data_IF_887143420544
#
_entry.id   IF_887143420544
#
_cell.length_a   1.000
_cell.length_b   1.000
_cell.length_c   1.000
_cell.angle_alpha   90.00
_cell.angle_beta   90.00
_cell.angle_gamma   90.00
#
_symmetry.space_group_name_H-M   'P 1'
#
loop_
_entity.id
_entity.type
_entity.pdbx_description
1 polymer ?
#
# COMPACT_ATOMS: atom_id res chain seq x y z
N UNK A 1 61.86 -23.58 -21.00
CA UNK A 1 60.94 -24.38 -20.36
C UNK A 1 59.33 -22.81 -20.33
N UNK A 2 58.64 -23.42 -21.00
CA UNK A 2 57.79 -22.25 -20.66
C UNK A 2 56.57 -22.95 -20.20
N UNK A 3 56.25 -21.80 -18.94
CA UNK A 3 55.00 -22.59 -18.39
C UNK A 3 53.78 -21.65 -18.79
N UNK A 4 52.85 -22.38 -19.11
CA UNK A 4 51.07 -22.07 -19.58
C UNK A 4 50.85 -21.79 -18.64
N UNK A 5 50.26 -20.88 -18.06
CA UNK A 5 48.92 -20.46 -16.87
C UNK A 5 47.77 -20.26 -17.70
N UNK A 6 46.90 -21.53 -17.08
CA UNK A 6 45.65 -21.90 -17.64
C UNK A 6 44.79 -20.70 -16.65
N UNK A 7 44.08 -19.20 -17.39
CA UNK A 7 43.30 -18.88 -16.78
C UNK A 7 41.95 -19.51 -16.76
N UNK A 8 41.16 -19.71 -15.66
CA UNK A 8 40.16 -20.31 -15.67
C UNK A 8 38.91 -19.05 -15.62
N UNK A 9 38.47 -18.88 -16.74
CA UNK A 9 36.94 -17.65 -17.03
C UNK A 9 36.05 -18.47 -16.34
N UNK A 10 35.62 -17.81 -15.10
CA UNK A 10 34.20 -18.26 -14.20
C UNK A 10 33.13 -17.49 -14.75
N UNK A 11 32.32 -18.15 -16.40
CA UNK A 11 31.16 -17.03 -16.64
C UNK A 11 30.12 -17.69 -15.92
N UNK A 12 30.04 -16.40 -14.79
CA UNK A 12 28.83 -16.65 -13.75
C UNK A 12 27.74 -16.18 -15.07
N UNK A 13 26.59 -17.36 -15.35
CA UNK A 13 25.01 -17.27 -16.04
C UNK A 13 24.74 -16.85 -14.84
N UNK A 14 24.04 -14.97 -15.07
CA UNK A 14 23.12 -14.49 -14.95
C UNK A 14 22.07 -15.09 -15.20
N UNK A 15 21.69 -16.34 -14.54
CA UNK A 15 20.04 -16.85 -14.97
C UNK A 15 19.20 -15.47 -14.51
N UNK A 16 18.33 -15.10 -15.11
CA UNK A 16 17.05 -14.11 -15.43
C UNK A 16 16.09 -15.14 -14.86
N UNK A 17 16.20 -14.48 -13.33
CA UNK A 17 14.86 -15.10 -13.01
C UNK A 17 13.44 -14.20 -13.41
N UNK A 18 13.38 -14.60 -14.36
CA UNK A 18 11.90 -14.51 -14.72
C UNK A 18 10.35 -14.74 -13.64
N UNK A 19 10.59 -13.80 -12.63
CA UNK A 19 9.26 -13.86 -12.17
C UNK A 19 8.09 -13.20 -13.30
N UNK A 20 7.64 -14.14 -13.48
CA UNK A 20 6.80 -13.95 -14.79
C UNK A 20 5.53 -12.72 -14.25
N UNK A 21 5.71 -11.43 -14.87
CA UNK A 21 4.51 -9.99 -15.14
C UNK A 21 3.30 -10.90 -15.56
N UNK A 22 2.47 -10.71 -14.19
CA UNK A 22 1.02 -10.82 -14.32
C UNK A 22 0.61 -10.85 -15.33
N UNK A 23 0.38 -11.51 -16.57
CA UNK A 23 -0.32 -11.71 -17.80
C UNK A 23 -1.53 -11.96 -17.31
N UNK A 24 -2.96 -10.90 -17.49
CA UNK A 24 -3.96 -10.81 -17.39
C UNK A 24 -4.25 -11.54 -19.11
N UNK A 25 -3.88 -11.89 -19.57
CA UNK A 25 -4.69 -12.38 -20.71
C UNK A 25 -5.79 -13.16 -20.71
N UNK A 26 -6.85 -12.33 -21.63
CA UNK A 26 -8.14 -12.92 -21.48
C UNK A 26 -9.04 -13.61 -20.33
N UNK A 27 -8.91 -13.26 -18.98
CA UNK A 27 -9.11 -13.22 -18.08
C UNK A 27 -9.54 -12.52 -17.40
N UNK A 28 -11.21 -12.42 -16.25
CA UNK A 28 -11.33 -11.33 -15.23
C UNK A 28 -9.93 -11.36 -14.52
N UNK A 29 -10.28 -9.73 -14.13
CA UNK A 29 -9.12 -9.34 -12.99
C UNK A 29 -10.08 -10.16 -11.98
N UNK A 30 -8.83 -10.88 -11.12
CA UNK A 30 -9.36 -11.38 -10.15
C UNK A 30 -9.02 -10.38 -8.64
N UNK A 31 -9.57 -10.01 -8.13
CA UNK A 31 -9.97 -9.01 -6.60
C UNK A 31 -9.76 -9.73 -5.29
N UNK A 32 -9.12 -9.40 -4.50
CA UNK A 32 -9.05 -10.00 -2.83
C UNK A 32 -9.33 -8.44 -2.38
N UNK A 33 -10.57 -8.36 -1.26
CA UNK A 33 -10.51 -7.28 -0.56
C UNK A 33 -10.53 -7.33 0.29
N UNK A 34 -9.86 -6.46 1.43
CA UNK A 34 -9.22 -6.63 2.78
C UNK A 34 -9.72 -5.52 3.24
N UNK A 35 -10.74 -5.78 4.39
CA UNK A 35 -11.36 -4.35 5.11
C UNK A 35 -11.53 -4.58 6.30
N UNK A 36 -10.94 -3.04 6.82
CA UNK A 36 -10.98 -2.68 8.36
C UNK A 36 -12.04 -2.91 8.69
N UNK A 37 -12.52 -3.34 9.98
CA UNK A 37 -13.82 -3.62 10.68
C UNK A 37 -14.66 -1.60 10.96
N UNK A 38 -14.06 -0.89 11.00
CA UNK A 38 -14.74 0.34 11.25
C UNK A 38 -15.38 0.76 9.60
N UNK A 39 -16.55 1.84 10.30
CA UNK A 39 -17.63 2.24 9.96
C UNK A 39 -17.67 2.94 8.41
N UNK A 40 -16.00 3.57 8.32
CA UNK A 40 -16.10 4.10 6.74
C UNK A 40 -15.65 3.03 5.44
N UNK A 41 -14.91 2.47 5.81
CA UNK A 41 -14.84 1.15 5.25
C UNK A 41 -15.66 0.35 4.31
N UNK A 42 -16.50 0.17 5.94
CA UNK A 42 -18.02 -0.88 5.69
C UNK A 42 -19.12 0.03 5.04
N UNK A 43 -18.66 1.39 5.02
CA UNK A 43 -19.92 2.28 3.69
C UNK A 43 -19.40 2.20 2.16
N UNK A 44 -17.93 2.52 2.11
CA UNK A 44 -17.44 1.98 1.10
C UNK A 44 -17.66 1.07 0.23
N UNK A 45 -17.75 -0.28 0.94
CA UNK A 45 -17.81 -1.59 0.35
C UNK A 45 -19.92 -1.74 -0.05
N UNK A 46 -20.53 -0.72 0.84
CA UNK A 46 -21.95 -1.56 0.54
C UNK A 46 -22.47 -0.23 -0.08
N UNK A 47 -22.24 0.57 -1.11
CA UNK A 47 -22.72 1.79 -1.58
C UNK A 47 -22.16 1.30 -3.02
N UNK A 48 -22.25 0.11 -3.58
CA UNK A 48 -22.29 0.29 -5.09
C UNK A 48 -21.24 -0.61 -5.15
N UNK A 49 -20.23 -1.05 -4.54
CA UNK A 49 -18.60 -0.95 -4.96
C UNK A 49 -18.27 -2.11 -5.79
N UNK A 50 -18.89 -3.18 -5.41
CA UNK A 50 -18.75 -4.64 -5.62
C UNK A 50 -19.31 -4.39 -7.29
N UNK A 51 -20.72 -3.62 -7.56
CA UNK A 51 -21.21 -3.57 -8.82
C UNK A 51 -19.87 -2.43 -9.57
N UNK A 52 -19.50 -1.72 -9.50
CA UNK A 52 -18.34 -0.99 -9.88
C UNK A 52 -17.48 -2.01 -10.34
N UNK A 53 -17.14 -2.84 -9.46
CA UNK A 53 -15.98 -3.73 -9.54
C UNK A 53 -16.45 -4.74 -10.70
N UNK A 54 -17.61 -4.88 -10.78
CA UNK A 54 -17.95 -5.95 -12.12
C UNK A 54 -18.28 -5.79 -13.20
N UNK A 55 -19.04 -4.54 -12.99
CA UNK A 55 -18.86 -3.63 -14.68
C UNK A 55 -17.62 -3.20 -14.72
N UNK A 56 -16.66 -2.95 -14.46
CA UNK A 56 -14.79 -3.03 -14.93
C UNK A 56 -14.75 -4.31 -15.08
N UNK A 57 -15.48 -5.74 -15.13
CA UNK A 57 -14.89 -6.88 -15.30
C UNK A 57 -14.01 -7.18 -14.37
N UNK A 58 -14.06 -6.87 -13.38
CA UNK A 58 -13.38 -7.43 -12.27
C UNK A 58 -14.18 -8.76 -11.88
N UNK A 59 -13.53 -10.01 -10.90
CA UNK A 59 -14.31 -10.89 -10.36
C UNK A 59 -13.58 -10.69 -8.81
N UNK A 60 -14.95 -10.88 -8.44
CA UNK A 60 -14.41 -10.14 -6.89
C UNK A 60 -14.33 -12.21 -6.28
N UNK A 61 -13.16 -12.29 -5.83
CA UNK A 61 -12.83 -14.16 -5.69
C UNK A 61 -13.08 -13.54 -3.83
N UNK A 62 -12.71 -12.87 -3.07
CA UNK A 62 -13.12 -13.23 -1.91
C UNK A 62 -13.41 -11.46 -1.01
N UNK A 63 -14.31 -11.16 -0.35
CA UNK A 63 -14.02 -10.37 0.69
C UNK A 63 -13.87 -10.60 2.05
N UNK A 64 -12.89 -10.03 2.95
CA UNK A 64 -12.60 -9.93 4.18
C UNK A 64 -12.63 -9.24 5.09
N UNK A 65 -13.15 -9.12 5.95
CA UNK A 65 -13.29 -7.94 7.37
C UNK A 65 -12.42 -8.14 8.30
N UNK A 66 -11.78 -7.31 9.44
CA UNK A 66 -11.07 -7.48 10.35
C UNK A 66 -11.82 -7.57 11.32
N UNK A 67 -11.15 -8.75 12.48
CA UNK A 67 -11.91 -9.27 13.23
C UNK A 67 -10.68 -9.36 14.44
N UNK A 68 -11.08 -8.64 15.75
CA UNK A 68 -10.47 -8.55 16.67
C UNK A 68 -11.20 -9.69 18.02
N UNK A 69 -10.72 -10.58 18.56
CA UNK A 69 -10.80 -11.89 19.34
C UNK A 69 -11.24 -10.85 20.55
N UNK A 70 -12.19 -11.58 21.18
CA UNK A 70 -13.17 -11.03 22.80
C UNK A 70 -11.72 -10.34 23.64
N UNK A 71 -10.88 -10.89 23.74
CA UNK A 71 -9.37 -10.53 24.57
C UNK A 71 -8.56 -9.45 23.66
N UNK A 72 -8.43 -9.31 22.59
CA UNK A 72 -8.19 -8.23 21.86
C UNK A 72 -8.47 -6.83 21.79
N UNK A 73 -9.84 -7.14 21.53
CA UNK A 73 -10.53 -5.71 21.75
C UNK A 73 -10.67 -5.13 22.77
N UNK A 74 -10.70 -6.31 24.27
CA UNK A 74 -10.72 -5.55 25.47
C UNK A 74 -9.43 -4.83 25.65
N UNK A 75 -8.45 -4.57 24.65
CA UNK A 75 -7.14 -4.40 24.99
C UNK A 75 -7.39 -3.03 25.40
N UNK A 76 -5.94 -2.21 26.17
CA UNK A 76 -6.47 -1.18 26.60
C UNK A 76 -4.95 -0.14 25.35
N UNK A 77 -5.35 0.84 24.76
CA UNK A 77 -4.30 1.77 24.81
C UNK A 77 -4.68 1.75 22.06
N UNK A 78 -4.98 3.18 22.18
CA UNK A 78 -5.42 3.53 20.78
C UNK A 78 -3.97 2.62 20.27
N UNK A 79 -2.91 3.20 20.11
CA UNK A 79 -1.58 2.55 19.11
C UNK A 79 -1.82 1.35 19.63
N UNK A 80 -2.16 0.39 20.29
CA UNK A 80 -2.40 -0.88 20.67
C UNK A 80 -2.75 -1.40 19.62
N UNK A 81 -4.19 -1.07 19.62
CA UNK A 81 -5.57 -1.54 18.73
C UNK A 81 -5.49 -1.62 17.24
N UNK A 82 -4.74 -0.14 16.60
CA UNK A 82 -3.91 -0.06 15.82
C UNK A 82 -2.90 -0.95 15.64
N UNK A 83 -2.14 -1.57 15.69
CA UNK A 83 -1.54 -2.38 15.88
C UNK A 83 -1.77 -3.53 15.64
N UNK A 84 -2.95 -4.35 16.76
CA UNK A 84 -3.56 -5.67 16.53
C UNK A 84 -4.25 -5.27 14.56
N UNK A 85 -5.68 -4.30 14.64
CA UNK A 85 -6.09 -4.15 13.38
C UNK A 85 -5.56 -4.42 12.06
N UNK A 86 -3.80 -3.50 12.12
CA UNK A 86 -3.13 -3.44 11.01
C UNK A 86 -2.37 -5.53 11.26
N UNK A 87 -2.11 -5.74 12.31
CA UNK A 87 -2.06 -7.34 12.44
C UNK A 87 -2.99 -8.00 11.64
N UNK A 88 -4.31 -8.13 11.77
CA UNK A 88 -5.38 -8.87 11.88
C UNK A 88 -5.36 -8.80 9.68
N UNK A 89 -5.64 -7.63 9.22
CA UNK A 89 -5.29 -6.86 7.92
C UNK A 89 -4.06 -7.60 7.61
N UNK A 90 -2.90 -7.85 8.09
CA UNK A 90 -1.67 -8.50 7.40
C UNK A 90 -1.67 -10.16 7.28
N UNK A 91 -2.32 -10.74 8.57
CA UNK A 91 -3.21 -12.03 8.45
C UNK A 91 -3.88 -12.24 7.17
N UNK A 92 -4.69 -11.46 6.87
CA UNK A 92 -5.89 -11.70 5.73
C UNK A 92 -4.94 -11.77 4.50
N UNK A 93 -4.42 -10.48 4.07
CA UNK A 93 -3.44 -10.97 3.11
C UNK A 93 -2.90 -11.71 2.98
N UNK A 94 -1.85 -12.73 3.83
CA UNK A 94 -1.27 -13.72 3.95
C UNK A 94 -1.54 -15.09 3.56
N UNK A 95 -2.97 -15.10 4.15
CA UNK A 95 -3.83 -16.44 4.11
C UNK A 95 -4.57 -16.68 2.61
N UNK A 96 -4.98 -15.58 1.88
CA UNK A 96 -5.74 -15.54 0.88
C UNK A 96 -4.75 -15.70 -0.32
N UNK A 97 -3.59 -15.66 -0.42
CA UNK A 97 -2.73 -16.07 -1.40
C UNK A 97 -2.14 -17.04 -2.30
N UNK A 98 -3.17 -17.65 -2.33
CA UNK A 98 -3.19 -18.98 -3.50
C UNK A 98 -3.13 -18.36 -5.05
N UNK A 99 -3.57 -17.40 -5.23
CA UNK A 99 -3.82 -16.58 -5.98
C UNK A 99 -3.72 -15.68 -6.76
N UNK A 100 -3.05 -15.18 -7.76
CA UNK A 100 -2.60 -14.19 -8.41
C UNK A 100 -3.45 -12.98 -8.22
N UNK A 101 -4.47 -12.45 -6.71
CA UNK A 101 -5.12 -11.40 -7.03
C UNK A 101 -4.75 -10.06 -6.87
N UNK A 102 -5.18 -8.81 -7.42
CA UNK A 102 -5.18 -7.94 -7.13
C UNK A 102 -6.20 -7.43 -5.65
N UNK A 103 -4.87 -6.59 -4.35
CA UNK A 103 -5.57 -6.58 -3.40
C UNK A 103 -5.83 -5.13 -3.13
N UNK A 104 -7.23 -4.99 -2.65
CA UNK A 104 -7.92 -3.75 -2.42
C UNK A 104 -7.78 -3.85 -0.91
N UNK A 105 -7.29 -2.65 -0.64
CA UNK A 105 -7.60 -2.50 1.16
C UNK A 105 -8.82 -1.58 1.15
N UNK A 106 -9.69 -1.84 2.22
CA UNK A 106 -10.43 -0.80 2.48
C UNK A 106 -10.13 -0.14 3.83
N UNK A 107 -9.29 0.94 3.61
CA UNK A 107 -8.81 1.24 5.44
C UNK A 107 -9.27 2.04 6.08
N UNK A 108 -9.17 2.11 7.32
CA UNK A 108 -9.94 3.01 8.13
C UNK A 108 -8.72 4.78 8.22
N UNK A 109 -7.59 4.50 8.82
CA UNK A 109 -6.51 5.37 8.89
C UNK A 109 -5.37 4.85 8.28
N UNK A 110 -4.36 5.67 7.89
CA UNK A 110 -3.16 5.81 7.37
C UNK A 110 -1.96 4.64 8.23
N UNK A 111 -2.22 4.40 9.52
CA UNK A 111 -1.95 3.13 10.34
C UNK A 111 -1.71 2.17 9.61
N UNK A 112 -3.21 1.64 9.03
CA UNK A 112 -3.66 0.46 8.55
C UNK A 112 -2.46 0.00 7.26
N UNK A 113 -1.61 0.91 6.77
CA UNK A 113 -0.76 0.74 6.34
C UNK A 113 0.83 -0.43 6.87
N UNK A 114 0.82 -0.55 8.05
CA UNK A 114 1.48 -1.28 8.50
C UNK A 114 1.14 -2.96 8.16
N UNK A 115 -0.43 -2.97 8.47
CA UNK A 115 -1.06 -3.83 7.90
C UNK A 115 -1.15 -4.57 6.93
N UNK A 116 -0.75 -3.56 5.70
CA UNK A 116 -1.03 -4.26 4.01
C UNK A 116 0.47 -4.32 3.62
N UNK A 117 1.30 -3.82 4.59
CA UNK A 117 2.94 -3.96 4.32
C UNK A 117 3.04 -5.74 4.71
N UNK A 118 2.82 -5.91 5.95
CA UNK A 118 3.13 -6.62 6.22
C UNK A 118 2.55 -8.15 5.58
N UNK A 119 1.47 -7.82 5.15
CA UNK A 119 0.84 -9.00 4.96
C UNK A 119 1.29 -9.31 3.02
N UNK A 120 1.73 -8.21 2.51
CA UNK A 120 2.55 -8.01 1.43
C UNK A 120 4.02 -9.07 1.13
N UNK A 121 4.27 -8.36 2.64
CA UNK A 121 6.50 -8.87 2.72
C UNK A 121 5.94 -10.39 2.93
N UNK A 122 4.96 -10.85 3.32
CA UNK A 122 4.82 -12.31 3.33
C UNK A 122 4.58 -13.16 2.51
N UNK A 123 3.65 -12.53 1.56
CA UNK A 123 3.09 -13.32 0.40
C UNK A 123 4.35 -14.62 -0.50
N UNK A 124 3.47 -15.71 0.11
CA UNK A 124 4.34 -17.05 -0.44
C UNK A 124 4.32 -16.54 -1.98
N UNK A 125 5.57 -16.89 -3.39
CA UNK A 125 5.51 -17.35 -4.36
C UNK A 125 5.21 -19.45 -4.45
N UNK A 126 4.11 -19.35 -5.30
CA UNK A 126 3.81 -20.66 -5.25
C UNK A 126 3.45 -21.50 -4.28
N UNK A 127 2.76 -22.37 -4.68
CA UNK A 127 1.93 -23.63 -3.79
C UNK A 127 1.67 -23.52 -2.39
N UNK A 128 0.71 -23.33 -1.36
CA UNK A 128 1.05 -23.55 -0.10
C UNK A 128 1.16 -25.49 0.21
N UNK A 129 1.41 -26.15 0.84
CA UNK A 129 0.50 -27.35 1.61
C UNK A 129 -0.35 -26.91 2.67
N UNK A 130 -1.42 -27.46 2.82
CA UNK A 130 -2.96 -27.20 3.45
C UNK A 130 -2.47 -27.03 4.69
N UNK A 131 -0.96 -27.99 5.56
CA UNK A 131 -0.74 -27.91 6.90
C UNK A 131 -0.64 -27.37 7.66
N UNK A 132 -0.52 -25.75 7.23
CA UNK A 132 0.43 -24.83 8.14
C UNK A 132 -0.64 -23.69 8.15
N UNK A 133 -1.80 -24.43 8.50
CA UNK A 133 -2.92 -22.34 8.31
C UNK A 133 -3.25 -22.29 9.85
N UNK A 134 -1.55 -22.43 11.02
CA UNK A 134 -2.14 -21.96 12.16
C UNK A 134 -1.24 -21.14 12.68
N UNK A 135 -1.55 -19.58 12.24
CA UNK A 135 -0.58 -18.17 13.13
C UNK A 135 0.28 -18.29 11.96
N UNK A 136 0.20 -17.56 10.55
CA UNK A 136 1.62 -17.53 9.96
C UNK A 136 2.55 -16.42 10.17
N UNK A 137 2.05 -15.40 11.01
CA UNK A 137 2.98 -14.54 11.95
C UNK A 137 3.66 -14.65 12.93
N UNK A 138 3.15 -15.88 13.73
CA UNK A 138 4.13 -16.27 14.76
C UNK A 138 4.76 -17.97 14.80
N UNK A 139 4.78 -18.76 13.61
CA UNK A 139 5.63 -19.86 14.39
C UNK A 139 5.74 -20.25 12.27
N UNK A 140 5.22 -19.36 11.44
CA UNK A 140 5.30 -20.54 10.28
C UNK A 140 6.65 -19.82 9.20
N UNK A 141 7.67 -18.44 9.74
CA UNK A 141 8.30 -17.79 8.89
C UNK A 141 9.62 -18.05 8.37
N UNK A 142 9.93 -19.09 9.70
CA UNK A 142 11.38 -19.71 10.22
C UNK A 142 11.48 -20.04 8.70
N UNK A 143 12.51 -19.66 7.79
CA UNK A 143 13.55 -19.47 6.76
C UNK A 143 13.00 -19.11 5.41
N UNK A 144 11.60 -18.38 5.23
CA UNK A 144 11.35 -17.66 4.45
C UNK A 144 11.80 -16.39 4.04
N UNK A 145 12.72 -16.21 2.95
CA UNK A 145 13.02 -14.47 2.93
C UNK A 145 11.33 -13.81 2.42
N UNK A 146 11.11 -12.92 3.09
CA UNK A 146 10.12 -11.89 2.98
C UNK A 146 10.18 -10.75 1.47
N UNK A 147 9.70 -10.96 0.96
CA UNK A 147 9.49 -9.82 0.06
C UNK A 147 9.73 -8.68 -0.19
N UNK A 148 10.10 -7.66 -1.28
CA UNK A 148 10.56 -6.36 -1.36
C UNK A 148 9.34 -5.66 -1.71
N UNK A 149 8.60 -5.06 -1.04
CA UNK A 149 7.49 -4.20 -1.34
C UNK A 149 8.32 -3.14 -1.76
N UNK A 150 7.41 -2.57 -2.20
CA UNK A 150 7.73 -1.37 -2.91
C UNK A 150 6.65 -0.34 -2.61
N UNK A 151 6.43 0.87 -2.37
CA UNK A 151 5.63 2.07 -1.57
C UNK A 151 5.28 3.11 -2.37
N UNK A 152 4.14 2.94 -2.75
CA UNK A 152 3.98 4.97 -3.31
C UNK A 152 2.76 5.10 -2.29
N UNK A 153 3.59 6.13 -1.42
CA UNK A 153 2.34 7.32 -0.69
C UNK A 153 1.94 8.09 -1.16
N UNK A 154 0.71 8.25 -1.52
CA UNK A 154 0.28 8.89 -2.01
C UNK A 154 -0.84 9.69 -1.07
N UNK A 155 -0.28 11.33 -0.41
CA UNK A 155 -1.02 12.10 0.60
C UNK A 155 -0.58 13.59 0.33
N UNK A 156 -1.04 14.44 1.32
CA UNK A 156 -0.67 15.63 1.30
C UNK A 156 0.27 15.92 2.43
N UNK A 157 0.39 14.75 3.51
CA UNK A 157 1.13 15.06 4.24
C UNK A 157 2.59 13.29 4.02
N UNK A 158 3.55 13.71 4.71
CA UNK A 158 4.77 12.57 4.61
C UNK A 158 4.23 11.31 5.57
N UNK A 159 3.40 11.40 6.74
CA UNK A 159 3.52 10.37 7.59
C UNK A 159 4.93 10.04 8.12
N UNK A 160 5.79 11.01 8.05
CA UNK A 160 7.37 10.15 8.28
C UNK A 160 7.44 11.15 9.46
N UNK A 161 7.01 11.86 10.40
CA UNK A 161 6.90 12.33 11.61
C UNK A 161 7.62 10.69 12.99
N UNK A 162 8.26 11.56 13.27
CA UNK A 162 8.15 10.45 15.11
C UNK A 162 8.05 10.99 15.76
N UNK A 163 8.25 10.52 16.92
CA UNK A 163 7.52 10.74 18.77
C UNK A 163 7.90 12.21 18.88
N UNK A 164 9.46 12.14 18.34
CA UNK A 164 10.38 13.50 18.72
C UNK A 164 10.60 14.80 17.58
N UNK A 165 9.89 14.41 16.67
CA UNK A 165 9.45 15.34 15.76
C UNK A 165 8.12 16.06 15.17
N UNK A 166 7.06 15.35 15.76
CA UNK A 166 5.73 15.69 15.19
C UNK A 166 5.37 17.17 16.23
N UNK A 167 4.65 18.00 15.65
CA UNK A 167 3.83 19.10 16.22
C UNK A 167 2.36 18.12 16.92
N UNK A 168 1.90 17.82 16.49
CA UNK A 168 0.24 17.40 16.71
C UNK A 168 0.63 16.19 17.83
N UNK A 169 1.79 15.15 17.62
CA UNK A 169 1.44 14.28 18.38
C UNK A 169 0.94 12.78 18.02
N UNK A 170 -0.02 13.06 17.04
CA UNK A 170 -1.18 12.48 16.22
C UNK A 170 -0.59 10.70 16.01
N UNK A 171 -0.81 10.12 15.66
CA UNK A 171 0.17 8.81 15.64
C UNK A 171 0.32 8.57 13.95
N UNK A 172 -1.46 8.65 13.44
CA UNK A 172 -1.49 9.12 11.98
C UNK A 172 -0.49 9.93 10.97
N UNK A 173 0.02 11.07 11.78
CA UNK A 173 1.19 11.26 10.72
C UNK A 173 2.55 11.31 10.60
N UNK A 174 2.39 9.39 11.41
CA UNK A 174 3.82 8.15 11.91
C UNK A 174 3.82 7.12 10.91
N UNK A 175 3.37 6.67 10.37
CA UNK A 175 2.44 5.40 9.52
C UNK A 175 4.43 5.04 8.98
N UNK A 176 4.49 6.19 7.94
CA UNK A 176 5.95 5.58 7.09
C UNK A 176 7.21 5.57 8.22
N UNK A 177 7.00 6.35 8.70
CA UNK A 177 8.59 6.74 9.91
C UNK A 177 8.28 5.15 10.66
N UNK A 178 7.29 4.91 10.95
CA UNK A 178 7.15 3.35 11.82
C UNK A 178 7.67 2.45 10.34
N UNK A 179 7.10 2.11 9.59
CA UNK A 179 6.87 1.30 8.87
C UNK A 179 8.60 1.23 8.30
N UNK A 180 9.41 2.18 8.26
CA UNK A 180 10.81 2.38 7.75
C UNK A 180 11.90 2.00 8.88
N UNK A 181 11.12 1.70 10.25
CA UNK A 181 11.94 1.88 11.61
C UNK A 181 12.35 2.85 12.15
N UNK A 182 12.14 4.03 12.18
CA UNK A 182 12.59 5.30 12.21
C UNK A 182 12.45 5.33 13.79
N UNK A 183 10.98 4.79 14.12
CA UNK A 183 10.12 4.89 15.59
C UNK A 183 9.32 3.89 15.77
N UNK A 184 8.71 3.39 17.00
CA UNK A 184 7.98 2.83 17.73
C UNK A 184 7.77 1.22 16.86
N UNK A 185 9.15 0.59 17.37
CA UNK A 185 9.12 -0.45 16.57
C UNK A 185 8.93 -1.41 17.37
N UNK A 186 7.99 -0.96 18.63
CA UNK A 186 7.44 -2.33 18.97
C UNK A 186 6.34 -2.33 18.11
N UNK A 187 5.49 -1.30 17.96
CA UNK A 187 3.74 -1.09 17.46
C UNK A 187 4.54 -2.11 15.73
N UNK A 188 5.04 -1.87 15.48
CA UNK A 188 5.68 -1.97 13.75
C UNK A 188 5.75 -3.81 13.88
N UNK A 189 6.43 -4.33 15.15
CA UNK A 189 6.95 -5.82 14.95
C UNK A 189 5.51 -6.41 15.42
N UNK A 190 4.45 -5.59 16.52
CA UNK A 190 3.07 -5.98 17.06
C UNK A 190 2.36 -6.00 15.85
N UNK A 191 2.08 -5.12 14.90
CA UNK A 191 1.45 -5.42 13.36
C UNK A 191 1.87 -6.31 12.83
N UNK A 192 3.13 -6.97 12.77
CA UNK A 192 3.78 -8.04 12.10
C UNK A 192 4.41 -7.62 10.78
N UNK A 193 5.34 -6.12 10.70
CA UNK A 193 5.74 -5.77 9.51
C UNK A 193 7.44 -5.97 10.05
N UNK A 194 7.75 -7.26 9.73
CA UNK A 194 9.41 -7.46 10.18
C UNK A 194 10.19 -8.21 8.42
N UNK A 195 11.14 -7.75 8.13
CA UNK A 195 11.43 -6.56 8.40
C UNK A 195 10.95 -5.08 7.90
N UNK A 196 11.59 -3.93 8.68
CA UNK A 196 11.31 -2.45 8.39
C UNK A 196 11.88 -2.67 6.84
N UNK A 197 10.56 -1.24 6.22
CA UNK A 197 10.73 -1.14 4.78
C UNK A 197 12.03 -0.01 4.63
N UNK A 198 12.44 -0.37 3.84
CA UNK A 198 13.89 0.57 3.44
C UNK A 198 13.26 1.67 2.53
N UNK A 199 13.51 2.97 2.63
CA UNK A 199 13.44 4.24 2.47
C UNK A 199 13.98 3.78 0.48
N UNK A 200 14.50 3.58 -0.25
CA UNK A 200 14.66 3.74 -0.81
C UNK A 200 13.80 2.63 -1.83
N UNK A 201 12.54 2.33 -1.13
CA UNK A 201 11.64 1.21 -1.63
C UNK A 201 10.35 2.31 -1.17
N UNK A 202 10.57 3.62 -1.34
CA UNK A 202 9.56 4.75 -1.16
C UNK A 202 9.48 5.52 -2.01
N UNK A 203 8.05 6.05 -2.94
CA UNK A 203 7.60 6.82 -3.52
C UNK A 203 6.45 7.33 -3.00
N UNK A 204 6.93 9.02 -2.28
CA UNK A 204 6.00 9.95 -1.93
C UNK A 204 5.24 11.00 -3.08
N UNK A 205 4.04 10.96 -3.48
CA UNK A 205 3.46 11.29 -4.23
C UNK A 205 2.02 12.46 -3.64
N UNK A 206 2.24 13.49 -4.11
CA UNK A 206 1.23 14.84 -3.76
C UNK A 206 1.49 15.32 -2.61
N UNK A 207 2.76 15.33 -2.14
CA UNK A 207 2.88 16.06 -0.63
C UNK A 207 3.07 17.62 -1.01
N UNK A 208 2.72 17.83 0.32
CA UNK A 208 2.23 20.03 0.48
C UNK A 208 2.47 19.99 1.89
N UNK A 209 2.09 19.75 2.84
CA UNK A 209 2.17 20.31 4.02
C UNK A 209 3.01 19.04 4.91
N UNK A 210 4.30 19.57 5.12
CA UNK A 210 5.39 18.56 5.84
C UNK A 210 6.06 19.61 7.09
N UNK A 211 5.71 18.73 8.20
CA UNK A 211 6.77 19.57 9.41
C UNK A 211 8.35 20.52 9.32
N UNK A 212 8.37 20.92 9.84
CA UNK A 212 10.48 21.13 9.42
C UNK A 212 10.98 20.06 10.08
N UNK A 213 10.44 19.36 10.82
CA UNK A 213 11.61 18.61 11.49
C UNK A 213 11.33 17.10 10.80
N UNK A 214 10.06 17.00 10.23
CA UNK A 214 9.89 15.93 9.55
C UNK A 214 10.62 16.40 8.16
N UNK A 215 10.57 17.26 7.53
CA UNK A 215 11.43 17.48 6.25
C UNK A 215 13.11 17.41 6.63
N UNK A 216 13.93 17.42 7.53
CA UNK A 216 14.73 17.16 7.72
C UNK A 216 15.05 15.46 7.84
N UNK A 217 13.87 15.00 8.22
CA UNK A 217 14.00 13.51 7.83
C UNK A 217 13.88 13.34 6.60
N UNK A 218 13.44 13.60 5.39
CA UNK A 218 12.82 13.17 4.21
C UNK A 218 13.95 13.48 3.70
N UNK A 219 15.10 14.34 3.79
CA UNK A 219 16.03 15.01 3.24
C UNK A 219 17.57 13.99 3.57
N UNK A 220 17.37 13.31 4.48
CA UNK A 220 18.49 12.27 4.96
C UNK A 220 17.87 10.79 4.43
N UNK A 221 16.54 10.49 3.66
CA UNK A 221 15.98 9.26 3.38
C UNK A 221 16.75 9.38 2.04
N UNK A 222 16.22 7.99 1.31
CA UNK A 222 16.34 7.98 0.02
C UNK A 222 15.03 7.73 -1.07
N UNK A 223 14.06 8.28 0.16
CA UNK A 223 12.59 8.63 -1.08
C UNK A 223 13.30 9.16 -2.00
N UNK A 224 11.76 8.92 -2.80
CA UNK A 224 11.66 9.37 -4.51
C UNK A 224 10.20 10.46 -4.37
N UNK A 225 10.25 11.52 -4.76
CA UNK A 225 9.10 12.30 -5.10
C UNK A 225 8.33 12.48 -6.62
N UNK A 226 6.92 12.50 -6.06
CA UNK A 226 5.82 13.13 -7.75
C UNK A 226 5.35 14.07 -6.89
N UNK A 227 5.52 15.24 -7.42
CA UNK A 227 5.10 16.29 -7.57
C UNK A 227 3.75 16.53 -7.42
N UNK A 228 2.38 17.40 -6.87
CA UNK A 228 0.97 17.35 -7.59
C UNK A 228 1.03 17.65 -9.23
N UNK A 229 2.19 18.81 -9.82
CA UNK A 229 2.44 18.66 -10.94
C UNK A 229 2.59 17.98 -12.06
N UNK A 230 3.50 16.96 -11.05
CA UNK A 230 3.71 15.66 -12.15
C UNK A 230 2.47 14.51 -12.25
N UNK A 231 1.81 14.82 -11.42
CA UNK A 231 0.09 14.09 -11.37
C UNK A 231 -0.76 14.79 -11.99
N UNK A 232 -1.05 16.43 -12.37
CA UNK A 232 -1.77 16.87 -13.13
C UNK A 232 -1.64 16.70 -14.56
N UNK A 233 -0.09 16.71 -14.80
CA UNK A 233 0.57 16.72 -16.27
C UNK A 233 0.57 15.74 -16.87
N UNK A 234 0.28 14.24 -15.79
CA UNK A 234 0.75 12.89 -16.29
C UNK A 234 2.17 12.75 -16.92
N UNK A 235 3.32 13.21 -16.05
CA UNK A 235 4.47 13.40 -16.41
C UNK A 235 5.50 12.06 -16.30
N UNK A 236 6.07 12.11 -17.17
CA UNK A 236 7.12 10.77 -17.25
C UNK A 236 7.50 10.45 -16.27
N UNK A 237 8.28 11.36 -14.96
CA UNK A 237 8.13 11.37 -13.56
C UNK A 237 7.66 9.71 -13.01
N UNK A 238 5.76 10.16 -13.30
CA UNK A 238 5.68 8.91 -12.67
C UNK A 238 5.95 7.56 -13.27
N UNK A 239 5.91 7.74 -14.60
CA UNK A 239 6.54 5.75 -14.81
C UNK A 239 8.23 5.67 -14.81
N UNK A 240 8.83 6.42 -14.66
CA UNK A 240 10.68 6.63 -14.19
C UNK A 240 10.44 6.35 -12.70
N UNK A 241 9.47 6.34 -11.91
CA UNK A 241 9.54 6.39 -10.52
C UNK A 241 9.09 4.82 -10.27
N UNK A 242 7.85 4.61 -11.06
CA UNK A 242 7.38 3.31 -11.36
C UNK A 242 8.05 2.10 -11.26
N UNK A 243 8.74 2.32 -12.54
CA UNK A 243 9.83 1.15 -13.44
C UNK A 243 10.90 1.25 -12.18
N UNK A 244 11.37 1.81 -11.29
CA UNK A 244 12.84 2.42 -10.42
C UNK A 244 11.96 1.57 -9.09
N UNK A 245 10.92 1.52 -8.53
CA UNK A 245 10.24 0.80 -7.49
C UNK A 245 10.15 -0.92 -8.12
N UNK A 246 10.15 -1.17 -9.62
CA UNK A 246 9.79 -2.61 -10.26
C UNK A 246 11.13 -3.40 -9.99
N UNK A 247 12.41 -2.45 -10.61
CA UNK A 247 13.58 -2.91 -10.35
C UNK A 247 13.95 -3.30 -8.80
N UNK A 248 13.53 -2.47 -7.74
CA UNK A 248 13.91 -2.98 -6.99
C UNK A 248 13.25 -3.87 -5.64
N UNK A 249 12.23 -3.99 -6.32
CA UNK A 249 11.13 -4.77 -5.39
C UNK A 249 10.51 -5.82 -6.36
N UNK A 250 9.48 -6.64 -5.56
CA UNK A 250 8.82 -7.97 -5.78
C UNK A 250 7.53 -7.76 -6.51
N UNK A 251 6.95 -6.78 -5.37
CA UNK A 251 5.32 -5.73 -5.46
C UNK A 251 5.52 -4.77 -5.32
N UNK A 252 4.60 -3.83 -5.41
CA UNK A 252 4.27 -2.34 -5.41
C UNK A 252 3.16 -1.97 -4.98
N UNK A 253 2.78 -1.64 -3.79
CA UNK A 253 1.40 -1.23 -3.07
C UNK A 253 1.53 0.03 -3.14
N UNK A 254 0.10 1.00 -3.46
CA UNK A 254 0.35 2.39 -3.58
C UNK A 254 -1.29 2.84 -2.98
N UNK A 255 -0.59 3.53 -1.60
CA UNK A 255 -1.44 3.98 -0.96
C UNK A 255 -1.91 4.97 -1.02
N UNK A 256 -2.83 5.81 -0.96
CA UNK A 256 -4.23 6.44 -0.85
C UNK A 256 -4.79 7.77 0.39
N UNK A 257 -3.86 8.17 0.98
CA UNK A 257 -5.10 8.94 1.70
C UNK A 257 -5.61 9.75 0.99
N UNK A 258 -7.13 9.75 0.75
CA UNK A 258 -7.95 10.69 0.40
C UNK A 258 -7.88 12.44 1.14
N UNK A 259 -7.15 13.02 2.05
CA UNK A 259 -6.79 14.15 1.93
C UNK A 259 -5.58 14.52 1.22
N UNK A 260 -5.30 13.63 0.31
CA UNK A 260 -4.58 14.10 -0.97
C UNK A 260 -5.30 14.72 -1.86
N UNK A 261 -6.35 14.85 -2.32
CA UNK A 261 -7.43 15.65 -3.32
C UNK A 261 -7.77 16.75 -2.50
N UNK A 262 -8.06 17.71 -3.69
CA UNK A 262 -8.31 19.05 -3.59
C UNK A 262 -9.32 18.99 -2.47
N UNK A 263 -9.31 20.05 -1.33
CA UNK A 263 -10.41 19.89 -0.71
C UNK A 263 -11.76 19.78 -1.19
N UNK A 264 -12.24 20.39 -2.12
CA UNK A 264 -13.64 20.48 -2.60
C UNK A 264 -13.98 18.99 -3.39
N UNK A 265 -13.13 17.95 -3.60
CA UNK A 265 -13.92 16.39 -3.15
C UNK A 265 -13.86 15.75 -2.54
N UNK A 266 -13.38 16.42 -0.97
CA UNK A 266 -13.16 15.61 0.39
C UNK A 266 -13.54 16.71 1.30
N UNK A 267 -14.67 17.12 1.26
CA UNK A 267 -15.08 18.79 2.37
C UNK A 267 -15.19 18.02 3.93
N UNK A 268 -15.23 16.64 4.02
CA UNK A 268 -15.97 16.43 5.26
C UNK A 268 -14.25 15.89 5.71
N UNK A 269 -13.25 15.78 5.23
CA UNK A 269 -12.07 15.74 5.80
C UNK A 269 -11.42 16.84 6.70
N UNK A 270 -10.53 16.48 7.85
CA UNK A 270 -10.44 17.55 8.64
C UNK A 270 -8.97 18.32 8.48
N UNK A 271 -8.26 17.22 7.35
CA UNK A 271 -6.47 17.72 7.28
C UNK A 271 -6.02 17.91 6.13
N UNK A 272 -7.56 18.38 5.34
CA UNK A 272 -7.16 18.52 3.79
C UNK A 272 -6.53 19.67 3.55
N UNK A 273 -5.25 20.04 2.95
CA UNK A 273 -4.93 20.96 2.28
C UNK A 273 -5.05 21.66 1.00
N UNK A 274 -4.79 22.90 0.44
CA UNK A 274 -5.30 23.30 -0.74
C UNK A 274 -4.32 22.60 -1.95
N UNK A 275 -4.82 23.43 -3.04
CA UNK A 275 -3.79 22.61 -3.90
C UNK A 275 -3.97 21.31 -4.25
N UNK A 276 -4.42 20.30 -4.05
CA UNK A 276 -4.72 18.78 -4.44
C UNK A 276 -5.01 18.55 -5.66
N UNK A 277 -4.52 17.58 -5.76
CA UNK A 277 -5.07 16.71 -7.58
C UNK A 277 -6.42 16.76 -7.20
N UNK A 278 -7.32 16.86 -8.26
CA UNK A 278 -8.46 16.40 -8.24
C UNK A 278 -8.62 14.44 -8.47
N UNK A 279 -9.67 14.32 -7.75
CA UNK A 279 -10.25 12.90 -7.94
C UNK A 279 -9.57 12.22 -9.71
N UNK A 280 -10.43 13.17 -10.72
CA UNK A 280 -10.05 12.66 -11.88
C UNK A 280 -8.76 12.73 -12.50
N UNK A 281 -7.78 13.47 -11.75
CA UNK A 281 -6.16 13.98 -12.32
C UNK A 281 -5.21 12.72 -11.56
N UNK A 282 -5.58 12.64 -10.61
CA UNK A 282 -5.32 11.31 -9.60
C UNK A 282 -5.66 10.30 -10.46
N UNK A 283 -6.61 10.06 -10.71
CA UNK A 283 -7.51 8.50 -11.16
C UNK A 283 -6.17 8.08 -12.55
N UNK A 284 -6.37 9.46 -13.50
CA UNK A 284 -5.76 9.48 -14.36
C UNK A 284 -4.00 8.59 -14.35
N UNK A 285 -3.40 9.41 -12.92
CA UNK A 285 -2.52 9.07 -12.62
C UNK A 285 -1.95 7.48 -12.13
N UNK A 286 -3.25 7.45 -11.46
CA UNK A 286 -2.83 5.70 -10.85
C UNK A 286 -3.36 4.99 -11.89
N UNK A 287 -4.13 5.17 -13.32
CA UNK A 287 -4.03 4.27 -14.50
C UNK A 287 -2.53 4.14 -15.29
N UNK A 288 -1.45 5.36 -15.18
CA UNK A 288 -0.21 4.88 -15.81
C UNK A 288 0.05 3.93 -14.42
N UNK A 289 0.21 4.24 -13.45
CA UNK A 289 1.07 3.57 -12.58
C UNK A 289 0.48 2.18 -12.01
N UNK A 290 -0.73 1.31 -12.60
CA UNK A 290 -1.18 0.36 -12.33
C UNK A 290 -0.81 -0.69 -13.73
N UNK A 291 -0.32 0.14 -14.91
CA UNK A 291 0.36 0.09 -16.20
C UNK A 291 1.49 -1.31 -15.88
N UNK A 292 2.23 -0.81 -14.67
CA UNK A 292 3.20 -1.30 -14.19
C UNK A 292 3.08 -2.90 -13.76
N UNK A 293 3.51 -3.74 -14.22
CA UNK A 293 2.87 -5.61 -13.74
C UNK A 293 3.35 -5.68 -12.15
N UNK A 294 3.64 -4.93 -11.37
CA UNK A 294 4.49 -5.03 -10.07
C UNK A 294 3.81 -4.46 -9.24
N UNK A 295 2.39 -2.94 -9.70
CA UNK A 295 1.13 -2.86 -8.84
C UNK A 295 0.26 -3.73 -9.04
N UNK A 296 0.65 -4.25 -7.45
CA UNK A 296 -0.40 -5.74 -7.31
C UNK A 296 -1.49 -5.12 -5.89
N UNK A 297 -1.48 -4.01 -5.39
CA UNK A 297 -2.36 -3.68 -4.01
C UNK A 297 -2.23 -2.22 -4.30
N UNK A 298 -3.72 -1.51 -3.64
CA UNK A 298 -4.12 -0.37 -3.65
C UNK A 298 -4.67 -0.60 -2.06
N UNK A 299 -4.58 0.75 -1.55
CA UNK A 299 -5.18 0.73 0.18
C UNK A 299 -6.10 2.17 -0.31
N UNK A 300 -7.29 2.41 0.24
CA UNK A 300 -7.81 3.51 0.41
C UNK A 300 -7.90 3.94 1.80
N UNK A 301 -7.49 4.88 2.28
CA UNK A 301 -7.67 5.32 3.70
C UNK A 301 -8.29 6.65 4.19
N UNK A 302 -8.61 7.17 5.17
CA UNK A 302 -9.18 8.44 5.46
C UNK A 302 -10.30 8.67 4.77
N UNK A 303 -11.04 8.11 4.49
CA UNK A 303 -12.06 8.53 3.17
C UNK A 303 -13.33 8.97 4.51
N UNK A 304 -13.61 10.33 4.42
CA UNK A 304 -14.18 11.06 5.03
C UNK A 304 -16.50 10.27 4.85
N UNK A 305 -17.14 10.07 6.00
CA UNK A 305 -18.40 9.40 5.80
C UNK A 305 -19.73 9.87 6.44
N UNK A 306 -20.58 9.66 6.03
CA UNK A 306 -21.91 9.77 7.05
C UNK A 306 -22.06 11.50 6.94
N UNK A 307 -22.18 12.18 7.71
CA UNK A 307 -22.17 13.25 8.19
C UNK A 307 -21.59 14.30 7.56
N UNK A 308 -20.36 14.00 7.33
CA UNK A 308 -18.67 14.57 6.59
C UNK A 308 -18.91 14.59 4.94
N UNK A 309 -19.95 12.96 4.28
CA UNK A 309 -19.95 13.43 3.16
C UNK A 309 -21.03 13.06 2.55
N UNK A 310 -22.24 14.51 3.00
CA UNK A 310 -23.69 14.28 2.86
C UNK A 310 -23.96 13.74 1.33
N UNK A 311 -23.21 14.77 0.28
CA UNK A 311 -23.24 15.05 -1.23
C UNK A 311 -22.66 13.06 -1.97
N UNK A 312 -21.92 12.77 -0.95
CA UNK A 312 -20.74 11.69 -1.64
C UNK A 312 -19.63 12.19 -2.82
N UNK A 313 -19.52 12.90 -1.92
CA UNK A 313 -18.16 13.26 -3.00
C UNK A 313 -17.03 12.71 -2.74
N UNK A 314 -16.58 12.40 -1.45
CA UNK A 314 -15.85 11.53 -1.04
C UNK A 314 -15.44 10.17 -1.55
N UNK A 315 -17.29 9.47 -1.07
CA UNK A 315 -17.22 8.42 -1.78
C UNK A 315 -16.97 7.92 -3.30
N UNK A 316 -17.73 9.24 -4.43
CA UNK A 316 -16.95 8.97 -5.63
C UNK A 316 -16.00 9.36 -6.14
N UNK A 317 -15.07 10.26 -5.20
CA UNK A 317 -13.44 10.56 -5.61
C UNK A 317 -13.17 9.07 -5.18
N UNK A 318 -13.33 8.53 -4.19
CA UNK A 318 -12.21 7.11 -3.48
C UNK A 318 -12.91 5.85 -4.70
N UNK A 319 -13.71 5.72 -5.36
CA UNK A 319 -14.18 4.99 -6.71
C UNK A 319 -13.77 5.21 -7.68
N UNK A 320 -13.85 6.48 -8.20
CA UNK A 320 -12.70 6.79 -9.35
C UNK A 320 -10.97 6.55 -9.31
N UNK A 321 -10.62 6.57 -8.17
CA UNK A 321 -9.25 6.40 -7.64
C UNK A 321 -9.31 4.73 -7.98
N UNK A 322 -10.70 4.23 -7.44
CA UNK A 322 -10.15 2.10 -7.68
C UNK A 322 -10.20 2.49 -9.71
N UNK A 323 -11.40 3.07 -10.23
CA UNK A 323 -11.75 2.87 -11.21
C UNK A 323 -10.31 2.86 -12.12
N UNK A 324 -9.57 4.04 -12.06
CA UNK A 324 -8.19 4.74 -12.56
C UNK A 324 -7.19 3.22 -12.50
N UNK A 325 -7.62 2.64 -11.35
CA UNK A 325 -6.38 1.86 -11.06
C UNK A 325 -6.78 0.42 -11.65
N UNK A 326 -7.81 0.21 -11.83
CA UNK A 326 -8.38 -1.04 -12.36
C UNK A 326 -7.96 -1.14 -14.09
N UNK A 327 -8.40 0.06 -14.95
CA UNK A 327 -8.33 0.67 -15.72
C UNK A 327 -6.84 0.80 -16.09
N UNK A 328 -5.54 0.58 -15.85
CA UNK A 328 -4.52 0.68 -15.78
C UNK A 328 -3.91 -0.76 -15.73
N UNK A 329 -4.59 -1.97 -14.91
CA UNK A 329 -4.31 -3.11 -14.93
C UNK A 329 -4.91 -3.83 -16.35
N UNK A 330 -5.85 -3.43 -16.77
CA UNK A 330 -6.26 -3.97 -18.44
C UNK A 330 -5.50 -3.24 -19.65
N UNK A 331 -4.87 -2.38 -18.94
CA UNK A 331 -3.48 -2.14 -20.45
C UNK A 331 -2.34 -2.61 -19.92
N UNK A 332 -1.85 -3.64 -19.11
CA UNK A 332 -0.85 -4.20 -18.96
C UNK A 332 -0.55 -5.25 -20.01
#
# INVERSE_FOLDING_TARGET
>A
MKSLAFALLTIFLLVPLNLSAQKYTEGKIKVFIVKNRTEGPAILERSGFKEMLTDLGCEIVKVSTVQLTPEEDRQYGEWNQDALESKHIGNLIAENREGEYFTIGLLTNCTDLLGMLAGLQHLKPGKIDKADSRSLLSEGLAGRKPLRVGLVWIDAHADFNTPETTLSGMLGGMPVAIATGLCLTRLRMKAGLDPALPTKYIVMAGLRDVDPLEQELLDRSQCEFISVNDIRRLSDRIDLQMERLSQLTEIIYVHIDMDVLDPSEVQGHSLTVPEGPTSKELAAALEMMFQHPKAGAIGIASMPYGERDKDLSSLKAAYRLIEGAIKGIKKR
#
